data_IF_350106258465
#
_entry.id   IF_350106258465
#
_cell.length_a   1.000
_cell.length_b   1.000
_cell.length_c   1.000
_cell.angle_alpha   90.00
_cell.angle_beta   90.00
_cell.angle_gamma   90.00
#
_symmetry.space_group_name_H-M   'P 1'
#
loop_
_entity.id
_entity.type
_entity.pdbx_description
1 polymer ?
#
# COMPACT_ATOMS: atom_id res chain seq x y z
N UNK A 1 12.44 -9.02 7.97
CA UNK A 1 12.65 -10.01 9.03
C UNK A 1 12.94 -11.12 8.85
N UNK A 2 13.60 -11.89 9.74
CA UNK A 2 14.34 -13.20 9.37
C UNK A 2 12.98 -14.33 9.59
N UNK A 3 11.99 -14.01 10.70
CA UNK A 3 11.09 -15.12 11.08
C UNK A 3 10.73 -15.25 10.02
N UNK A 4 9.98 -16.76 9.81
CA UNK A 4 8.89 -17.11 8.51
C UNK A 4 7.89 -15.90 8.44
N UNK A 5 7.18 -15.91 10.09
CA UNK A 5 6.02 -15.36 10.19
C UNK A 5 6.00 -14.31 11.30
N UNK A 6 5.57 -13.38 10.22
CA UNK A 6 6.04 -11.93 12.05
C UNK A 6 5.12 -11.83 12.99
N UNK A 7 5.69 -12.05 14.04
CA UNK A 7 4.37 -10.67 15.03
C UNK A 7 4.87 -9.56 15.69
N UNK A 8 3.78 -9.51 16.89
CA UNK A 8 3.22 -7.91 17.18
C UNK A 8 5.13 -7.28 18.16
N UNK A 9 5.52 -8.28 18.27
CA UNK A 9 6.79 -7.80 18.91
C UNK A 9 8.24 -7.15 18.07
N UNK A 10 8.11 -7.71 16.96
CA UNK A 10 8.86 -7.65 16.14
C UNK A 10 8.45 -6.01 15.06
N UNK A 11 7.16 -6.19 14.75
CA UNK A 11 6.08 -5.13 14.51
C UNK A 11 6.43 -3.60 15.34
N UNK A 12 6.64 -3.67 16.38
CA UNK A 12 6.63 -2.45 17.35
C UNK A 12 7.87 -2.01 17.81
N UNK A 13 8.95 -3.38 17.50
CA UNK A 13 10.32 -2.67 17.52
C UNK A 13 10.50 -1.83 15.93
N UNK A 14 9.91 -2.65 15.09
CA UNK A 14 10.06 -1.50 13.86
C UNK A 14 9.78 -0.09 13.77
N UNK A 15 8.26 0.06 14.54
CA UNK A 15 7.60 1.04 14.90
C UNK A 15 8.24 2.28 15.78
N UNK A 16 8.90 1.62 17.13
CA UNK A 16 9.51 2.64 17.60
C UNK A 16 10.99 3.43 17.12
N UNK A 17 11.52 2.41 15.96
CA UNK A 17 12.59 2.64 15.09
C UNK A 17 12.44 3.89 13.90
N UNK A 18 11.43 3.40 13.89
CA UNK A 18 10.29 4.65 12.52
C UNK A 18 10.24 5.63 13.63
N UNK A 19 9.70 5.79 14.71
CA UNK A 19 9.43 6.73 15.11
C UNK A 19 11.18 7.80 15.41
N UNK A 20 12.05 6.96 16.47
CA UNK A 20 13.25 7.69 16.11
C UNK A 20 14.08 7.87 15.22
N UNK A 21 13.63 7.62 13.90
CA UNK A 21 14.26 8.24 12.94
C UNK A 21 13.48 8.82 12.02
N UNK A 22 12.20 9.53 11.97
CA UNK A 22 11.00 10.36 12.16
C UNK A 22 10.74 9.78 10.73
N UNK A 23 10.89 8.24 10.37
CA UNK A 23 10.10 7.95 9.17
C UNK A 23 8.50 7.69 9.24
N UNK A 24 8.01 8.37 8.27
CA UNK A 24 6.40 8.00 7.97
C UNK A 24 6.29 6.85 7.78
N UNK A 25 6.97 6.32 6.38
CA UNK A 25 6.58 5.06 5.59
C UNK A 25 7.49 4.51 5.21
N UNK A 26 7.13 2.80 5.86
CA UNK A 26 8.01 2.03 5.58
C UNK A 26 7.07 0.64 5.03
N UNK A 27 8.30 0.10 4.11
CA UNK A 27 7.67 -1.34 3.57
C UNK A 27 8.52 -2.33 4.68
N UNK A 28 7.67 -3.60 4.64
CA UNK A 28 8.02 -4.82 5.26
C UNK A 28 7.61 -6.05 4.50
N UNK A 29 8.51 -6.28 3.99
CA UNK A 29 8.65 -7.85 2.85
C UNK A 29 8.58 -9.03 4.50
N UNK A 30 7.65 -9.79 3.95
CA UNK A 30 7.68 -11.27 5.03
C UNK A 30 7.63 -12.29 4.01
N UNK A 31 7.88 -13.56 4.61
CA UNK A 31 8.43 -14.74 3.88
C UNK A 31 6.81 -15.47 3.81
N UNK A 32 6.49 -15.75 5.53
CA UNK A 32 4.90 -16.46 4.92
C UNK A 32 3.43 -15.90 5.84
N UNK A 33 3.82 -14.37 6.53
CA UNK A 33 2.93 -13.30 6.52
C UNK A 33 3.28 -12.86 8.03
N UNK A 34 2.12 -12.47 8.63
CA UNK A 34 2.08 -11.75 9.96
C UNK A 34 0.77 -12.20 10.53
N UNK A 35 1.34 -12.04 12.10
CA UNK A 35 -0.03 -12.67 12.94
C UNK A 35 -1.07 -11.75 12.62
N UNK A 36 -2.78 -12.03 13.25
CA UNK A 36 -3.63 -11.30 13.02
C UNK A 36 -3.40 -10.01 13.96
N UNK A 37 -2.64 -10.21 14.95
CA UNK A 37 -2.33 -9.14 16.11
C UNK A 37 -1.25 -8.03 15.36
N UNK A 38 -0.65 -8.06 14.71
CA UNK A 38 0.74 -7.64 13.80
C UNK A 38 0.16 -7.24 12.66
N UNK A 39 -0.85 -7.64 12.13
CA UNK A 39 -1.54 -6.80 10.73
C UNK A 39 -2.69 -6.19 11.36
N UNK A 40 -2.99 -6.06 12.93
CA UNK A 40 -4.08 -4.83 13.56
C UNK A 40 -2.97 -3.78 14.09
N UNK A 41 -1.83 -4.03 14.28
CA UNK A 41 -1.63 -2.92 14.85
C UNK A 41 -0.85 -1.60 13.98
N UNK A 42 -0.70 -2.58 12.32
CA UNK A 42 -0.70 -1.71 11.56
C UNK A 42 -1.54 -0.34 11.07
N UNK A 43 -2.85 -1.13 11.30
CA UNK A 43 -3.60 -0.43 10.86
C UNK A 43 -3.98 0.80 12.18
N UNK A 44 -3.85 0.56 13.73
CA UNK A 44 -3.88 1.20 14.66
C UNK A 44 -3.35 2.64 14.32
N UNK A 45 -1.60 1.97 13.87
CA UNK A 45 -0.50 3.37 13.50
C UNK A 45 -0.64 4.36 12.69
N UNK A 46 -1.86 3.91 11.74
CA UNK A 46 -2.38 4.61 10.46
C UNK A 46 -3.15 5.63 11.38
N UNK A 47 -3.17 7.13 10.82
CA UNK A 47 -2.75 7.89 9.52
C UNK A 47 -1.30 8.11 9.49
N UNK A 48 -0.50 8.15 10.59
CA UNK A 48 0.82 8.61 11.75
C UNK A 48 1.40 8.22 11.05
N UNK A 49 1.74 7.24 10.66
CA UNK A 49 2.98 6.02 10.59
C UNK A 49 2.41 4.89 9.72
N UNK A 50 2.51 4.92 8.33
CA UNK A 50 1.88 3.81 7.20
C UNK A 50 3.27 2.78 7.13
N UNK A 51 2.83 1.53 7.38
CA UNK A 51 3.44 0.22 7.52
C UNK A 51 3.05 -0.55 6.04
N UNK A 52 4.16 -0.98 5.20
CA UNK A 52 3.02 -1.53 4.45
C UNK A 52 3.51 -2.94 3.93
N UNK A 53 2.56 -3.86 3.85
CA UNK A 53 3.22 -5.81 4.15
C UNK A 53 3.65 -5.66 2.29
N UNK A 54 4.32 -6.97 2.45
CA UNK A 54 4.74 -7.64 1.08
C UNK A 54 5.21 -8.70 1.66
N UNK A 55 4.45 -9.95 0.72
CA UNK A 55 4.81 -10.90 0.71
C UNK A 55 6.02 -11.18 -0.22
N UNK A 56 7.92 -11.70 0.27
CA UNK A 56 8.86 -11.98 -0.58
C UNK A 56 8.19 -12.76 -1.95
N UNK A 57 7.69 -13.80 -1.46
CA UNK A 57 6.86 -14.50 -3.02
C UNK A 57 6.35 -13.31 -4.30
N UNK A 58 5.63 -12.08 -3.82
CA UNK A 58 4.80 -11.20 -4.64
C UNK A 58 5.97 -9.99 -5.24
N UNK A 59 7.00 -10.05 -4.89
CA UNK A 59 8.62 -9.40 -5.04
C UNK A 59 9.33 -10.05 -5.87
N UNK A 60 9.10 -11.51 -6.35
CA UNK A 60 10.13 -12.31 -7.13
C UNK A 60 9.41 -12.51 -8.62
N UNK A 61 8.83 -11.57 -8.82
CA UNK A 61 8.63 -11.18 -10.19
C UNK A 61 7.68 -10.15 -10.14
N UNK A 62 8.46 -9.11 -10.76
CA UNK A 62 7.14 -7.20 -11.82
C UNK A 62 6.53 -7.56 -11.89
N UNK A 63 5.00 -7.91 -11.45
CA UNK A 63 3.89 -8.13 -12.10
C UNK A 63 3.77 -6.49 -13.27
N UNK A 64 4.61 -5.33 -12.93
CA UNK A 64 3.86 -4.45 -14.09
C UNK A 64 4.81 -4.90 -15.07
N UNK A 65 5.61 -5.48 -15.06
CA UNK A 65 6.22 -5.95 -16.73
C UNK A 65 5.75 -7.07 -17.74
N UNK A 66 4.32 -7.57 -16.90
CA UNK A 66 3.76 -8.51 -17.58
C UNK A 66 2.68 -8.11 -18.36
N UNK A 67 2.63 -9.12 -19.97
CA UNK A 67 1.98 -8.24 -21.19
C UNK A 67 0.39 -8.37 -20.50
N UNK A 68 -0.26 -8.78 -19.89
CA UNK A 68 -1.86 -8.72 -20.17
C UNK A 68 -2.16 -7.19 -18.28
N UNK A 69 -0.84 -6.52 -17.95
CA UNK A 69 -1.11 -5.54 -16.82
C UNK A 69 -0.17 -4.29 -17.75
N UNK A 70 -1.32 -3.64 -18.29
CA UNK A 70 -1.45 -2.09 -18.85
C UNK A 70 -0.75 -1.14 -18.17
N UNK A 71 0.19 -0.38 -18.52
CA UNK A 71 0.91 0.73 -17.84
C UNK A 71 -0.59 1.51 -16.49
N UNK A 72 0.02 1.70 -15.43
CA UNK A 72 -1.03 2.62 -14.43
C UNK A 72 0.21 3.46 -14.31
N UNK A 73 -0.73 4.91 -13.99
CA UNK A 73 -0.04 6.15 -13.77
C UNK A 73 -0.76 6.69 -12.93
N UNK A 74 -0.25 7.35 -11.45
CA UNK A 74 -1.20 7.57 -10.51
C UNK A 74 -1.29 9.31 -11.17
N UNK A 75 -2.74 9.91 -10.73
CA UNK A 75 -3.45 11.45 -11.27
C UNK A 75 -2.94 11.87 -10.23
N UNK A 76 -2.38 13.41 -10.83
CA UNK A 76 -2.52 14.39 -9.20
C UNK A 76 -3.85 14.75 -8.78
N UNK A 77 -4.19 15.22 -8.09
CA UNK A 77 -5.58 15.98 -7.60
C UNK A 77 -5.87 17.05 -8.81
N UNK A 78 -5.21 17.53 -9.28
CA UNK A 78 -5.35 18.62 -10.36
C UNK A 78 -5.54 18.17 -11.85
N UNK A 79 -4.98 16.87 -12.00
CA UNK A 79 -5.41 16.07 -13.17
C UNK A 79 -7.04 15.31 -12.90
N UNK A 80 -6.72 14.93 -11.67
CA UNK A 80 -8.32 14.67 -11.39
C UNK A 80 -9.61 15.05 -11.77
N UNK A 81 -9.12 16.68 -10.74
CA UNK A 81 -10.12 17.85 -10.57
C UNK A 81 -10.46 17.66 -12.39
N UNK A 82 -9.67 18.27 -13.21
CA UNK A 82 -9.84 18.62 -14.87
C UNK A 82 -10.81 17.50 -15.38
N UNK A 83 -10.41 15.56 -15.32
CA UNK A 83 -11.11 14.72 -15.66
C UNK A 83 -12.79 14.70 -14.99
N UNK A 84 -12.91 14.69 -14.08
CA UNK A 84 -14.33 15.40 -13.48
C UNK A 84 -15.13 16.56 -13.71
N UNK A 85 -14.33 17.96 -14.22
CA UNK A 85 -15.00 18.82 -15.12
C UNK A 85 -15.32 18.44 -16.15
N UNK A 86 -14.24 18.07 -17.17
CA UNK A 86 -14.73 17.79 -18.40
C UNK A 86 -15.39 17.00 -18.75
N UNK A 87 -15.92 15.98 -18.17
CA UNK A 87 -16.61 14.52 -18.42
C UNK A 87 -18.41 14.93 -17.67
N UNK A 88 -17.91 16.01 -16.46
CA UNK A 88 -19.46 16.55 -15.69
C UNK A 88 -19.56 15.33 -14.95
N UNK A 89 -18.32 14.43 -14.44
CA UNK A 89 -18.68 13.11 -13.93
C UNK A 89 -18.48 13.63 -12.14
N UNK A 90 -19.27 12.65 -11.33
CA UNK A 90 -19.12 12.68 -9.74
C UNK A 90 -18.05 11.32 -9.68
N UNK A 91 -17.16 11.75 -8.37
CA UNK A 91 -15.98 10.52 -8.34
C UNK A 91 -16.67 9.11 -7.89
N UNK A 92 -18.00 8.95 -7.84
CA UNK A 92 -18.81 7.79 -7.49
C UNK A 92 -18.99 7.27 -8.89
N UNK A 93 -18.99 7.80 -9.66
CA UNK A 93 -19.45 7.26 -11.00
C UNK A 93 -17.99 6.98 -12.25
N UNK A 94 -16.47 7.11 -11.70
CA UNK A 94 -15.79 6.39 -11.95
C UNK A 94 -15.69 4.76 -11.68
N UNK A 95 -14.72 3.85 -12.21
CA UNK A 95 -14.72 2.69 -12.41
C UNK A 95 -14.02 2.52 -11.10
N UNK A 96 -13.68 1.62 -10.46
CA UNK A 96 -13.31 1.07 -8.85
C UNK A 96 -12.01 0.08 -9.17
N UNK A 97 -11.26 0.72 -8.63
CA UNK A 97 -10.12 -0.63 -8.12
C UNK A 97 -10.13 -0.63 -6.71
N UNK A 98 -10.02 -1.95 -6.50
CA UNK A 98 -9.49 -2.57 -5.00
C UNK A 98 -8.21 -2.21 -4.06
N UNK A 99 -8.23 -1.60 -3.12
CA UNK A 99 -7.09 -1.13 -2.34
C UNK A 99 -6.43 -2.72 -2.31
N UNK A 100 -6.92 -3.74 -2.13
CA UNK A 100 -6.02 -4.93 -1.91
C UNK A 100 -5.53 -5.88 -3.24
N UNK A 101 -5.65 -4.79 -4.50
CA UNK A 101 -5.46 -4.97 -6.26
C UNK A 101 -3.54 -4.78 -5.66
N UNK A 102 -2.69 -6.32 -6.61
CA UNK A 102 -1.09 -6.11 -6.20
C UNK A 102 -0.87 -4.46 -7.06
N UNK A 103 -1.86 -4.64 -7.51
CA UNK A 103 -0.89 -3.24 -8.72
C UNK A 103 -1.16 -1.80 -7.67
N UNK A 104 -2.83 -1.84 -6.72
CA UNK A 104 -2.89 -0.69 -6.37
C UNK A 104 -1.84 -1.04 -4.74
N UNK A 105 -1.69 -2.04 -4.68
CA UNK A 105 -0.56 -1.91 -3.44
C UNK A 105 0.68 -1.75 -4.24
N UNK A 106 1.33 -2.42 -5.22
CA UNK A 106 2.57 -1.64 -5.54
C UNK A 106 2.47 -0.41 -5.91
N UNK A 107 1.87 0.67 -6.37
CA UNK A 107 1.42 2.08 -6.27
C UNK A 107 1.58 2.57 -4.92
N UNK A 108 0.92 1.89 -4.06
CA UNK A 108 0.79 2.35 -2.35
C UNK A 108 -0.04 3.69 -2.43
N UNK A 109 -1.05 3.02 -3.14
CA UNK A 109 -2.28 4.21 -3.79
C UNK A 109 -2.96 3.92 -2.40
N UNK A 110 -4.27 5.07 -2.07
CA UNK A 110 -5.04 4.89 -1.25
C UNK A 110 -6.35 5.60 -1.73
N UNK A 111 -7.28 5.27 -1.05
CA UNK A 111 -8.44 5.43 -1.11
C UNK A 111 -9.39 6.55 -1.47
N UNK A 112 -9.95 6.99 -2.91
CA UNK A 112 -9.83 8.07 -3.58
C UNK A 112 -8.66 8.70 -3.96
N UNK A 113 -7.51 8.26 -4.77
CA UNK A 113 -6.99 8.53 -5.32
C UNK A 113 -6.94 7.87 -6.93
N UNK A 114 -6.88 8.70 -7.84
CA UNK A 114 -7.14 8.06 -8.98
C UNK A 114 -5.66 7.94 -10.11
#
# INVERSE_FOLDING_TARGET
PEEPKVGIKTIKMYCQRMQEENITRALIVVQQGMTPSAKQSLVDMAPKYILEQFLQQELLINITEHELVPEHVVMSKEEVTELLARYKLRENQLPRIQAGDPVARYFGIKRGQV
#
